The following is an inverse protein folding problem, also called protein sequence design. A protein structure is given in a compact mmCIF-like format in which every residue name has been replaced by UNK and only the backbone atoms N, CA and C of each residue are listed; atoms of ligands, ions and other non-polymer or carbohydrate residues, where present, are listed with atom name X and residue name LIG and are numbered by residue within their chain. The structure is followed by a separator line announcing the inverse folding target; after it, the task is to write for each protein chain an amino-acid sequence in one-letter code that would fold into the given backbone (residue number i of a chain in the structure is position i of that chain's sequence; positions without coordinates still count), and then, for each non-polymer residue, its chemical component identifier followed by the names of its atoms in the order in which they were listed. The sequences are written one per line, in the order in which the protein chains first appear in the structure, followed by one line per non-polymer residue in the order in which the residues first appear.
data_IF_220495480907
#
_entry.id   IF_220495480907
#
_cell.length_a   1.000
_cell.length_b   1.000
_cell.length_c   1.000
_cell.angle_alpha   90.00
_cell.angle_beta   90.00
_cell.angle_gamma   90.00
#
_symmetry.space_group_name_H-M   'P 1'
#
loop_
_entity.id
_entity.type
_entity.pdbx_description
1 polymer ?
#
# COMPACT_ATOMS: atom_id res chain seq x y z
N UNK A 1 12.64 23.50 -17.54
CA UNK A 1 13.38 22.82 -17.16
C UNK A 1 13.91 22.29 -15.64
N UNK A 2 14.27 23.21 -14.91
CA UNK A 2 14.29 22.69 -13.46
C UNK A 2 12.40 22.26 -12.85
N UNK A 3 11.38 23.27 -13.18
CA UNK A 3 10.03 22.55 -12.53
C UNK A 3 9.95 21.35 -12.95
N UNK A 4 10.31 20.96 -14.09
CA UNK A 4 9.94 19.27 -14.28
C UNK A 4 11.02 18.23 -13.31
N UNK A 5 12.05 18.91 -13.48
CA UNK A 5 13.01 18.06 -12.64
C UNK A 5 12.54 17.89 -11.41
N UNK A 6 12.17 18.52 -11.04
CA UNK A 6 11.71 18.87 -9.39
C UNK A 6 10.49 18.03 -9.15
N UNK A 7 9.44 18.28 -9.89
CA UNK A 7 7.97 17.57 -10.16
C UNK A 7 8.50 15.59 -10.23
N UNK A 8 9.73 15.57 -11.68
CA UNK A 8 9.72 13.73 -11.36
C UNK A 8 10.73 13.58 -9.97
N UNK A 9 12.34 14.30 -8.99
CA UNK A 9 12.47 14.44 -7.88
C UNK A 9 11.63 13.89 -6.75
N UNK A 10 10.49 14.89 -6.76
CA UNK A 10 9.04 14.54 -5.85
C UNK A 10 8.50 13.06 -6.03
N UNK A 11 7.89 12.69 -7.43
CA UNK A 11 6.85 11.88 -7.75
C UNK A 11 7.51 10.55 -7.44
N UNK A 12 9.11 10.45 -7.77
CA UNK A 12 10.18 9.48 -7.43
C UNK A 12 10.97 9.14 -6.97
N UNK A 13 11.23 9.66 -5.92
CA UNK A 13 11.97 9.92 -4.42
C UNK A 13 13.48 9.94 -5.03
N UNK A 14 13.62 10.86 -6.41
CA UNK A 14 15.01 11.19 -6.82
C UNK A 14 15.93 12.85 -5.83
N UNK A 15 16.98 12.56 -6.38
CA UNK A 15 17.84 14.19 -5.83
C UNK A 15 17.46 14.37 -4.46
N UNK A 16 17.37 13.35 -3.50
CA UNK A 16 17.40 13.45 -2.19
C UNK A 16 15.92 13.18 -1.43
N UNK A 17 15.22 13.77 -2.91
CA UNK A 17 13.78 13.26 -1.84
C UNK A 17 13.19 11.99 -1.95
N UNK A 18 12.63 11.56 -0.37
CA UNK A 18 12.01 10.89 -0.09
C UNK A 18 10.87 10.05 -0.88
N UNK A 19 10.88 8.69 -1.11
CA UNK A 19 9.79 7.80 -1.27
C UNK A 19 8.53 8.40 -1.11
N UNK A 20 7.40 8.60 -1.99
CA UNK A 20 5.98 8.84 -0.99
C UNK A 20 4.98 8.10 -1.47
N UNK A 21 5.05 7.27 -1.02
CA UNK A 21 3.84 6.14 -1.79
C UNK A 21 2.11 6.83 -1.97
N UNK A 22 2.13 7.88 -1.36
CA UNK A 22 0.66 8.69 -1.76
C UNK A 22 0.68 9.54 -3.65
N UNK A 23 1.41 9.63 -3.89
CA UNK A 23 2.03 9.84 -5.43
C UNK A 23 1.92 9.25 -6.36
N UNK A 24 0.83 8.66 -6.17
CA UNK A 24 0.58 7.53 -7.40
C UNK A 24 -0.08 8.30 -8.47
N UNK A 25 -0.70 8.68 -7.92
CA UNK A 25 -1.69 9.76 -9.26
C UNK A 25 -0.76 10.48 -10.05
N UNK A 26 0.06 11.18 -9.10
CA UNK A 26 1.40 12.19 -9.88
C UNK A 26 2.06 11.70 -10.72
N UNK A 27 3.08 10.34 -10.59
CA UNK A 27 3.75 9.39 -11.50
C UNK A 27 2.78 9.10 -12.51
N UNK A 28 1.69 8.67 -12.33
CA UNK A 28 1.06 8.28 -13.34
C UNK A 28 1.03 9.75 -14.71
N UNK A 29 0.30 10.73 -14.05
CA UNK A 29 0.18 11.50 -15.13
C UNK A 29 1.40 11.93 -15.57
N UNK A 30 3.19 12.23 -14.82
CA UNK A 30 4.52 12.18 -15.16
C UNK A 30 4.43 11.22 -16.49
N UNK A 31 4.16 9.81 -16.46
CA UNK A 31 4.38 8.88 -17.45
C UNK A 31 3.48 9.26 -18.92
N UNK A 32 2.20 9.73 -18.12
CA UNK A 32 1.27 9.70 -19.27
C UNK A 32 1.84 10.97 -20.35
N UNK A 33 2.07 12.31 -19.41
CA UNK A 33 3.04 13.16 -20.14
C UNK A 33 3.80 12.87 -20.93
N UNK A 34 4.70 12.11 -20.54
CA UNK A 34 5.85 11.78 -21.57
C UNK A 34 5.84 10.51 -22.15
N UNK A 35 4.40 10.30 -22.58
CA UNK A 35 4.17 9.00 -23.45
C UNK A 35 4.97 7.84 -23.72
N UNK A 36 5.17 7.45 -22.19
CA UNK A 36 5.78 6.21 -21.15
C UNK A 36 4.64 5.17 -21.11
N UNK A 37 3.71 5.08 -21.31
CA UNK A 37 2.18 4.34 -21.19
C UNK A 37 1.24 4.24 -22.06
N UNK A 38 0.98 3.26 -22.32
CA UNK A 38 0.07 3.08 -23.63
C UNK A 38 -0.97 3.87 -23.78
N UNK A 39 -1.60 4.15 -22.72
CA UNK A 39 -2.96 5.01 -22.60
C UNK A 39 -2.90 6.90 -23.33
N UNK A 40 -1.33 6.53 -23.44
CA UNK A 40 -0.68 8.58 -23.86
C UNK A 40 -0.60 7.65 -25.26
N UNK A 41 -0.89 7.13 -26.00
CA UNK A 41 -0.25 6.38 -27.93
C UNK A 41 -1.88 7.32 -28.15
N UNK A 42 -1.47 8.16 -29.15
CA UNK A 42 -2.97 8.09 -30.42
C UNK A 42 -3.32 7.13 -30.92
N UNK A 43 -4.85 7.27 -31.64
CA UNK A 43 -4.85 6.45 -32.56
C UNK A 43 -4.17 6.19 -33.59
N UNK A 44 -3.37 4.86 -34.43
CA UNK A 44 -2.28 4.61 -35.05
C UNK A 44 -0.93 4.74 -34.41
N UNK A 45 -0.53 4.97 -33.34
CA UNK A 45 0.74 5.38 -32.58
C UNK A 45 1.08 4.07 -31.84
N UNK A 46 2.32 3.44 -32.20
CA UNK A 46 3.00 2.75 -31.13
C UNK A 46 3.22 3.49 -30.11
N UNK A 47 2.97 2.98 -28.59
CA UNK A 47 3.82 3.62 -27.52
C UNK A 47 4.59 2.61 -27.11
N UNK A 48 5.37 2.42 -26.88
CA UNK A 48 6.60 1.84 -26.02
C UNK A 48 6.24 1.25 -24.75
N UNK A 49 5.33 -0.05 -24.61
CA UNK A 49 5.15 -0.51 -22.91
C UNK A 49 6.70 -0.99 -22.21
N UNK A 50 6.87 0.78 -21.70
CA UNK A 50 7.90 1.15 -20.53
C UNK A 50 7.46 0.69 -19.03
N UNK A 51 6.45 1.08 -18.69
CA UNK A 51 5.63 0.99 -17.11
C UNK A 51 5.67 -0.06 -16.97
N UNK A 52 5.49 -1.01 -15.72
CA UNK A 52 5.31 -1.88 -14.87
C UNK A 52 3.78 -2.46 -15.35
N UNK A 53 3.16 -3.37 -15.32
CA UNK A 53 1.44 -3.49 -15.51
C UNK A 53 1.05 -4.67 -16.45
N UNK A 54 -0.31 -4.38 -16.90
CA UNK A 54 -0.61 -4.49 -18.25
C UNK A 54 -1.46 -3.64 -18.71
N UNK A 55 -1.60 -2.99 -19.89
CA UNK A 55 -2.58 -2.06 -20.51
C UNK A 55 -3.91 -1.91 -19.61
N UNK A 56 -4.53 -0.89 -19.41
CA UNK A 56 -5.84 -0.82 -19.14
C UNK A 56 -6.83 0.23 -20.27
N UNK A 57 -8.09 -0.48 -20.49
CA UNK A 57 -8.73 0.25 -21.62
C UNK A 57 -8.99 1.81 -21.19
N UNK A 58 -9.12 2.51 -21.77
CA UNK A 58 -9.60 3.97 -21.84
C UNK A 58 -8.76 4.63 -20.45
N UNK A 59 -9.04 5.55 -19.68
CA UNK A 59 -8.87 6.36 -18.22
C UNK A 59 -8.41 5.10 -17.04
N UNK A 60 -8.66 3.89 -17.49
CA UNK A 60 -8.94 2.79 -16.09
C UNK A 60 -7.72 2.98 -15.08
N UNK A 61 -6.30 3.45 -16.25
CA UNK A 61 -5.30 3.22 -15.10
C UNK A 61 -5.45 4.33 -14.34
N UNK A 62 -5.72 5.72 -14.94
CA UNK A 62 -5.84 6.67 -14.17
C UNK A 62 -6.90 7.13 -12.73
N UNK A 63 -7.90 6.25 -13.13
CA UNK A 63 -8.96 5.87 -11.70
C UNK A 63 -8.42 5.17 -10.85
N UNK A 64 -7.77 3.83 -11.20
CA UNK A 64 -6.81 3.22 -10.33
C UNK A 64 -5.60 3.96 -9.89
N UNK A 65 -4.85 4.87 -10.30
CA UNK A 65 -4.02 5.43 -9.62
C UNK A 65 -4.72 6.31 -8.55
N UNK A 66 -5.74 7.04 -8.82
CA UNK A 66 -6.25 8.03 -8.04
C UNK A 66 -7.17 7.36 -7.52
N UNK A 67 -7.55 5.85 -7.36
CA UNK A 67 -7.90 5.32 -5.93
C UNK A 67 -7.12 4.82 -4.88
N UNK A 68 -5.82 4.54 -5.63
CA UNK A 68 -4.67 4.07 -4.77
C UNK A 68 -3.98 5.19 -3.58
N UNK A 69 -3.94 6.27 -4.57
CA UNK A 69 -3.75 7.34 -3.91
C UNK A 69 -4.44 7.62 -3.02
N UNK A 70 -5.44 7.76 -3.07
CA UNK A 70 -6.73 8.08 -1.90
C UNK A 70 -6.74 6.88 -0.76
N UNK A 71 -6.40 5.87 -1.11
CA UNK A 71 -6.49 4.66 0.05
C UNK A 71 -5.29 4.56 0.66
N UNK A 72 -3.83 5.09 0.13
CA UNK A 72 -2.88 4.82 0.98
C UNK A 72 -2.50 6.12 1.59
N UNK A 73 -3.08 7.38 1.37
CA UNK A 73 -4.09 8.78 1.90
C UNK A 73 -4.52 7.98 3.24
N UNK A 74 -5.75 7.52 2.91
CA UNK A 74 -6.25 6.73 4.30
C UNK A 74 -5.57 6.06 4.99
N UNK A 75 -4.86 4.79 4.74
CA UNK A 75 -4.68 4.14 5.67
C UNK A 75 -3.82 4.01 6.59
N UNK A 76 -3.24 5.41 6.24
CA UNK A 76 -2.16 5.54 7.08
C UNK A 76 -3.19 6.34 8.62
N UNK A 77 -4.39 6.55 8.51
CA UNK A 77 -5.00 7.33 9.69
C UNK A 77 -6.20 6.16 9.75
N UNK A 78 -6.61 5.48 9.00
CA UNK A 78 -7.98 4.38 9.32
C UNK A 78 -7.48 3.09 9.41
N UNK A 79 -7.58 2.36 10.25
CA UNK A 79 -7.23 0.80 9.74
C UNK A 79 -8.21 0.27 9.16
N UNK A 80 -8.18 0.43 7.76
CA UNK A 80 -9.08 -0.22 6.72
C UNK A 80 -8.77 -1.69 6.83
N UNK A 81 -7.30 -2.11 7.00
CA UNK A 81 -7.07 -3.48 7.28
C UNK A 81 -7.41 -4.52 7.80
N UNK A 82 -8.17 -4.23 8.41
CA UNK A 82 -9.37 -4.65 9.81
C UNK A 82 -10.69 -5.56 8.37
N UNK A 83 -11.26 -4.67 7.67
CA UNK A 83 -12.31 -4.89 7.04
C UNK A 83 -11.96 -5.85 5.97
N UNK A 84 -10.70 -5.74 5.76
CA UNK A 84 -10.18 -6.62 4.21
C UNK A 84 -9.71 -7.88 4.86
N UNK A 85 -9.60 -8.35 6.07
CA UNK A 85 -8.81 -8.96 6.76
C UNK A 85 -9.34 -10.35 6.86
N UNK A 86 -9.45 -11.74 6.86
CA UNK A 86 -10.76 -12.43 7.13
C UNK A 86 -10.59 -12.68 8.97
N UNK A 87 -11.55 -12.68 9.61
CA UNK A 87 -11.72 -13.02 11.31
C UNK A 87 -10.53 -14.08 11.94
N UNK A 88 -9.91 -14.67 11.20
CA UNK A 88 -8.62 -15.30 11.70
C UNK A 88 -7.61 -15.34 10.75
N UNK A 89 -6.28 -14.73 11.20
CA UNK A 89 -5.08 -15.05 10.51
C UNK A 89 -3.79 -14.71 10.95
N UNK A 90 -2.90 -15.10 9.89
CA UNK A 90 -1.02 -15.27 10.15
C UNK A 90 -0.44 -13.68 10.46
N UNK A 91 0.04 -13.62 11.21
CA UNK A 91 1.06 -12.99 10.97
C UNK A 91 1.11 -11.85 9.25
N UNK A 92 2.18 -12.85 9.08
CA UNK A 92 2.38 -13.14 7.74
C UNK A 92 1.73 -12.45 6.91
N UNK A 93 0.00 -13.48 6.90
CA UNK A 93 -0.97 -12.81 5.83
C UNK A 93 -1.28 -11.01 6.37
N UNK A 94 -1.33 -10.73 7.41
CA UNK A 94 -1.71 -9.40 7.73
C UNK A 94 -0.62 -8.59 7.35
N UNK A 95 0.71 -9.00 7.21
CA UNK A 95 1.88 -7.99 6.60
C UNK A 95 1.78 -8.20 5.59
N UNK A 96 1.90 -9.20 4.81
CA UNK A 96 1.33 -9.14 3.38
C UNK A 96 0.51 -8.25 3.06
N UNK A 97 -0.58 -7.77 3.49
CA UNK A 97 -1.50 -6.92 2.93
C UNK A 97 -1.37 -5.36 3.28
N UNK A 98 -1.11 -6.02 4.50
CA UNK A 98 -0.40 -3.98 4.32
C UNK A 98 0.51 -3.67 3.67
N UNK A 99 1.67 -4.92 3.18
CA UNK A 99 2.35 -4.38 2.37
C UNK A 99 1.85 -3.64 0.66
N UNK A 100 0.78 -4.53 0.43
CA UNK A 100 -0.15 -4.85 -0.65
C UNK A 100 -0.29 -3.30 -0.62
N UNK A 101 -1.11 -2.49 0.19
CA UNK A 101 -1.95 -1.40 0.36
C UNK A 101 -0.61 -0.38 0.12
N UNK A 102 0.04 -0.17 1.18
CA UNK A 102 1.43 0.48 1.21
C UNK A 102 1.88 0.75 0.33
N UNK A 103 2.11 -0.29 -0.87
CA UNK A 103 3.12 -0.36 -1.87
C UNK A 103 4.90 -0.51 -1.65
N UNK A 104 4.94 -0.80 -0.18
CA UNK A 104 6.30 -0.87 0.33
C UNK A 104 5.99 -1.87 1.07
N UNK A 105 7.55 -2.41 1.27
CA UNK A 105 7.81 -3.75 2.28
C UNK A 105 8.42 -3.33 3.29
N UNK A 106 7.77 -4.06 4.27
CA UNK A 106 8.24 -3.86 6.08
C UNK A 106 8.87 -4.75 6.44
N UNK A 107 9.69 -4.09 7.33
CA UNK A 107 10.64 -5.15 7.83
C UNK A 107 9.92 -6.25 8.82
N UNK A 108 10.24 -7.90 8.49
CA UNK A 108 9.26 -8.19 9.54
C UNK A 108 9.24 -8.19 11.08
N UNK A 109 10.64 -7.94 11.61
CA UNK A 109 10.75 -7.48 13.36
C UNK A 109 9.84 -6.46 13.57
N UNK A 110 10.22 -5.31 12.65
CA UNK A 110 9.75 -3.99 12.82
C UNK A 110 8.02 -4.33 12.99
N UNK A 111 7.68 -5.13 11.88
CA UNK A 111 6.06 -4.87 12.40
C UNK A 111 5.48 -6.11 13.13
N UNK A 112 6.20 -7.41 13.64
CA UNK A 112 5.59 -7.64 15.05
C UNK A 112 5.95 -6.98 16.17
N UNK A 113 6.83 -6.43 16.09
CA UNK A 113 6.98 -5.90 17.46
C UNK A 113 5.92 -4.49 17.85
N UNK A 114 5.61 -4.19 16.12
CA UNK A 114 4.60 -2.87 16.30
C UNK A 114 3.40 -3.70 16.77
N UNK A 115 2.86 -4.52 16.20
CA UNK A 115 1.91 -5.20 16.56
C UNK A 115 1.40 -5.71 18.14
N UNK A 116 2.58 -5.97 18.07
CA UNK A 116 2.43 -6.49 19.67
C UNK A 116 2.11 -5.39 20.84
N UNK A 117 3.24 -4.15 20.67
CA UNK A 117 3.57 -2.77 21.23
C UNK A 117 1.89 -2.12 21.32
N UNK A 118 1.65 -2.09 19.95
CA UNK A 118 0.15 -1.79 20.08
C UNK A 118 -1.23 -2.36 20.75
N UNK A 119 -0.71 -3.58 20.93
CA UNK A 119 -1.81 -4.75 21.39
C UNK A 119 -3.23 -4.61 20.57
N UNK A 120 -3.22 -4.53 18.60
CA UNK A 120 -3.91 -4.59 17.79
C UNK A 120 -4.07 -6.43 18.27
N UNK A 121 -3.50 -7.12 17.96
CA UNK A 121 -3.88 -8.25 17.60
C UNK A 121 -4.05 -9.15 19.17
N UNK A 122 -4.43 -10.35 19.26
CA UNK A 122 -4.57 -11.30 19.72
C UNK A 122 -4.40 -12.91 19.56
N UNK A 123 -3.40 -13.44 20.10
CA UNK A 123 -3.41 -15.00 19.54
C UNK A 123 -5.08 -15.85 19.90
N UNK A 124 -4.93 -16.82 18.92
CA UNK A 124 -6.49 -17.83 19.14
C UNK A 124 -6.35 -18.65 19.84
N UNK A 125 -5.02 -19.27 19.92
CA UNK A 125 -4.32 -20.33 20.29
C UNK A 125 -4.54 -21.68 19.28
N UNK A 126 -5.16 -20.76 18.02
CA UNK A 126 -4.89 -22.00 17.21
C UNK A 126 -3.86 -22.10 15.84
N UNK A 127 -3.51 -22.77 14.86
CA UNK A 127 -2.22 -23.10 14.09
C UNK A 127 -2.62 -23.55 12.87
N UNK A 128 -2.37 -23.04 11.71
CA UNK A 128 -2.47 -23.05 10.49
C UNK A 128 -1.10 -23.91 9.85
N UNK A 129 -1.47 -25.06 9.09
CA UNK A 129 -0.35 -25.46 8.30
C UNK A 129 -0.21 -25.31 7.09
N UNK A 130 -1.11 -24.19 6.03
CA UNK A 130 -1.40 -24.13 4.96
C UNK A 130 0.05 -23.09 4.55
N UNK A 131 1.03 -22.75 5.09
CA UNK A 131 1.89 -21.72 4.93
C UNK A 131 3.03 -22.82 4.44
N UNK A 132 3.00 -24.53 4.24
CA UNK A 132 3.62 -25.41 3.56
C UNK A 132 5.01 -25.14 4.88
N UNK A 133 5.01 -24.92 6.04
CA UNK A 133 6.49 -24.85 6.97
C UNK A 133 5.16 -25.25 8.24
N UNK A 134 6.53 -24.80 9.53
CA UNK A 134 6.07 -24.74 10.58
C UNK A 134 4.71 -24.16 10.93
N UNK A 135 3.68 -25.18 11.39
CA UNK A 135 2.29 -24.18 11.47
C UNK A 135 2.72 -22.94 11.77
N UNK A 136 1.86 -21.96 11.25
CA UNK A 136 1.72 -20.51 11.94
C UNK A 136 0.51 -20.40 12.55
N UNK A 137 0.84 -19.45 13.70
CA UNK A 137 -0.12 -19.39 15.04
C UNK A 137 -1.50 -18.00 13.95
N UNK A 138 -2.61 -18.51 14.53
CA UNK A 138 -3.64 -18.13 14.20
C UNK A 138 -3.97 -16.62 15.08
N UNK A 139 -4.14 -14.91 15.03
CA UNK A 139 -4.76 -14.04 15.62
C UNK A 139 -5.78 -13.61 14.62
N UNK A 140 -6.16 -12.70 15.41
CA UNK A 140 -7.70 -11.89 15.67
C UNK A 140 -7.60 -10.70 16.33
N UNK A 141 -8.10 -9.35 15.38
CA UNK A 141 -8.17 -7.99 15.77
C UNK A 141 -8.87 -8.30 17.25
N UNK A 142 -8.13 -7.34 18.27
CA UNK A 142 -9.07 -7.12 19.38
C UNK A 142 -9.70 -6.21 19.22
N UNK A 143 -11.50 -6.36 19.28
CA UNK A 143 -12.66 -5.74 18.92
C UNK A 143 -12.60 -4.30 19.98
N UNK A 144 -11.84 -4.47 21.16
CA UNK A 144 -12.13 -3.06 21.81
C UNK A 144 -11.14 -2.02 21.67
N UNK A 145 -9.75 -1.92 21.28
CA UNK A 145 -9.17 -1.26 20.89
C UNK A 145 -9.78 -0.76 19.06
N UNK A 146 -10.51 -1.28 18.69
CA UNK A 146 -10.72 -1.12 17.22
C UNK A 146 -11.72 0.44 17.54
N UNK A 147 -12.79 -0.44 18.55
CA UNK A 147 -13.91 1.00 19.12
C UNK A 147 -13.73 2.17 19.68
N UNK A 148 -12.34 2.05 20.13
CA UNK A 148 -12.08 3.08 20.91
C UNK A 148 -11.14 4.15 19.94
N UNK A 149 -10.21 3.07 18.66
CA UNK A 149 -9.54 3.79 17.97
C UNK A 149 -10.49 4.57 17.22
N UNK A 150 -11.41 3.90 16.37
CA UNK A 150 -12.70 4.34 15.68
C UNK A 150 -13.47 5.73 16.19
N UNK A 151 -13.63 6.02 17.42
CA UNK A 151 -14.05 6.62 18.47
C UNK A 151 -13.00 7.64 18.31
N UNK A 152 -11.59 7.90 18.40
CA UNK A 152 -10.57 8.61 19.06
C UNK A 152 -9.95 8.96 17.35
N UNK A 153 -10.01 8.82 16.40
CA UNK A 153 -9.36 9.28 15.38
C UNK A 153 -8.30 8.99 15.40
N UNK A 154 -7.86 7.97 16.42
CA UNK A 154 -6.08 7.86 16.09
C UNK A 154 -5.34 6.73 15.06
N UNK A 155 -4.32 7.73 15.17
CA UNK A 155 -3.06 7.00 13.70
C UNK A 155 -2.26 5.59 13.96
N UNK A 156 -2.88 5.20 12.84
CA UNK A 156 -1.57 3.86 12.22
C UNK A 156 -0.68 4.52 12.07
N UNK A 157 0.68 3.94 13.37
CA UNK A 157 2.16 4.47 13.40
C UNK A 157 2.88 3.59 12.37
N UNK A 158 2.41 3.44 10.77
CA UNK A 158 3.37 3.21 9.71
C UNK A 158 4.86 3.43 10.23
N UNK A 159 5.38 2.53 11.03
CA UNK A 159 6.89 3.17 11.62
C UNK A 159 7.52 3.62 9.80
N UNK A 160 8.05 4.70 9.73
CA UNK A 160 8.95 5.36 8.58
C UNK A 160 10.11 4.19 8.64
N UNK A 161 10.27 3.88 7.56
CA UNK A 161 11.36 2.39 7.03
C UNK A 161 12.74 3.45 7.09
#
# INVERSE_FOLDING_TARGET
RRQRRQRLAAAFGLDEAGWNDELVLQRYELLFEAGLVPEAARPGEEAPWQAPGEPMAHDHRRILATAIARLRAKIRYRPIVFELMPERFTLLQLQRSVEALAGQKLHKQNFRRLMEQQALVEETGESTAETGGRPARLFRFRRAVLAERAAAGSKLPLARS
#
